data_IF_999973872588
#
_entry.id   IF_999973872588
#
_cell.length_a   1.000
_cell.length_b   1.000
_cell.length_c   1.000
_cell.angle_alpha   90.00
_cell.angle_beta   90.00
_cell.angle_gamma   90.00
#
_symmetry.space_group_name_H-M   'P 1'
#
loop_
_entity.id
_entity.type
_entity.pdbx_description
1 polymer ?
#
# COMPACT_ATOMS: atom_id res chain seq x y z
N UNK A 1 -12.80 14.11 21.14
CA UNK A 1 -12.25 14.19 19.77
C UNK A 1 -11.26 12.67 19.68
N UNK A 2 -11.61 11.77 19.48
CA UNK A 2 -10.75 10.60 20.05
C UNK A 2 -9.70 10.12 18.45
N UNK A 3 -8.56 10.89 18.95
CA UNK A 3 -7.23 10.17 17.50
C UNK A 3 -7.12 9.31 17.30
N UNK A 4 -8.31 9.03 16.10
CA UNK A 4 -8.48 7.18 15.81
C UNK A 4 -7.58 7.20 14.37
N UNK A 5 -6.58 7.96 14.62
CA UNK A 5 -5.84 7.62 12.95
C UNK A 5 -4.46 7.17 13.35
N UNK A 6 -3.71 6.35 14.19
CA UNK A 6 -2.49 6.04 14.58
C UNK A 6 -2.63 4.44 14.71
N UNK A 7 -2.23 4.07 13.47
CA UNK A 7 -0.90 3.38 13.00
C UNK A 7 0.22 3.14 13.44
N UNK A 8 0.17 2.95 14.47
CA UNK A 8 2.07 3.09 14.86
C UNK A 8 2.60 4.53 14.74
N UNK A 9 2.01 5.76 15.28
CA UNK A 9 2.11 6.97 15.38
C UNK A 9 2.46 7.82 13.83
N UNK A 10 2.02 6.71 12.94
CA UNK A 10 2.35 7.80 11.35
C UNK A 10 0.94 8.78 10.80
N UNK A 11 1.43 9.65 10.41
CA UNK A 11 0.42 10.72 9.87
C UNK A 11 -0.04 10.10 8.80
N UNK A 12 -1.42 10.16 8.70
CA UNK A 12 -1.92 9.84 7.35
C UNK A 12 -1.87 10.48 6.16
N UNK A 13 -1.98 10.76 4.81
CA UNK A 13 -1.73 10.88 3.77
C UNK A 13 -2.77 11.89 3.75
N UNK A 14 -2.34 13.47 3.20
CA UNK A 14 -3.15 14.56 2.74
C UNK A 14 -2.61 15.16 2.10
N UNK A 15 -2.83 16.25 1.22
CA UNK A 15 -2.29 17.09 0.73
C UNK A 15 -0.77 17.40 0.49
N UNK A 16 -0.54 17.85 2.01
CA UNK A 16 0.85 18.25 2.57
C UNK A 16 1.55 17.68 2.77
N UNK A 17 1.45 16.36 2.95
CA UNK A 17 2.87 15.74 3.58
C UNK A 17 3.51 14.13 2.60
N UNK A 18 2.87 14.46 1.55
CA UNK A 18 3.02 13.16 0.72
C UNK A 18 4.79 12.81 0.51
N UNK A 19 5.90 13.61 0.48
CA UNK A 19 7.10 13.09 0.67
C UNK A 19 7.62 12.50 1.92
N UNK A 20 6.96 13.11 2.99
CA UNK A 20 7.30 12.04 4.49
C UNK A 20 6.34 11.19 4.12
N UNK A 21 5.73 10.86 4.27
CA UNK A 21 4.06 9.77 3.96
C UNK A 21 5.20 8.68 3.11
N UNK A 22 4.98 9.05 1.95
CA UNK A 22 5.54 7.74 1.04
C UNK A 22 7.27 7.42 1.33
N UNK A 23 7.71 8.04 2.18
CA UNK A 23 9.04 7.54 3.22
C UNK A 23 8.75 6.54 4.17
N UNK A 24 7.70 7.13 5.05
CA UNK A 24 7.39 6.69 5.87
C UNK A 24 6.80 4.61 5.92
N UNK A 25 5.79 4.84 4.54
CA UNK A 25 5.30 4.05 3.97
C UNK A 25 6.04 3.23 3.08
N UNK A 26 6.98 3.34 2.51
CA UNK A 26 8.28 2.55 2.31
C UNK A 26 9.07 1.80 2.93
N UNK A 27 9.28 2.38 3.70
CA UNK A 27 9.81 1.86 5.37
C UNK A 27 9.24 1.05 6.03
N UNK A 28 7.98 0.78 6.59
CA UNK A 28 7.13 0.50 7.02
C UNK A 28 6.89 -0.91 6.56
N UNK A 29 6.90 -1.16 5.27
CA UNK A 29 6.70 -2.19 3.87
C UNK A 29 7.49 -3.06 3.47
N UNK A 30 8.69 -2.54 3.86
CA UNK A 30 9.83 -2.85 3.73
C UNK A 30 10.20 -3.86 4.92
N UNK A 31 10.03 -3.37 5.99
CA UNK A 31 10.40 -3.58 7.45
C UNK A 31 8.93 -4.59 7.41
N UNK A 32 7.91 -4.76 6.99
CA UNK A 32 7.12 -5.78 7.03
C UNK A 32 7.26 -6.92 5.56
N UNK A 33 8.14 -6.87 5.22
CA UNK A 33 8.39 -8.09 4.14
C UNK A 33 7.14 -7.75 2.71
N UNK A 34 6.28 -6.88 2.85
CA UNK A 34 5.48 -6.44 1.96
C UNK A 34 5.48 -5.81 0.75
N UNK A 35 6.86 -4.97 0.16
CA UNK A 35 7.21 -4.03 -0.79
C UNK A 35 7.32 -4.84 -1.81
N UNK A 36 7.86 -6.24 -1.73
CA UNK A 36 8.44 -6.85 -3.06
C UNK A 36 6.64 -7.63 -3.85
N UNK A 37 5.52 -7.16 -2.78
CA UNK A 37 4.21 -7.56 -3.59
C UNK A 37 4.02 -5.72 -4.62
N UNK A 38 4.36 -4.76 -4.01
CA UNK A 38 4.47 -3.44 -4.18
C UNK A 38 5.02 -3.51 -5.93
N UNK A 39 6.17 -3.67 -5.61
CA UNK A 39 6.92 -3.90 -7.28
C UNK A 39 6.51 -4.48 -8.19
N UNK A 40 5.72 -5.83 -7.84
CA UNK A 40 5.42 -6.63 -8.42
C UNK A 40 5.58 -8.09 -8.78
N UNK A 41 6.87 -7.85 -8.14
CA UNK A 41 8.40 -9.12 -8.54
C UNK A 41 7.74 -10.56 -7.67
N UNK A 42 6.77 -10.06 -6.94
CA UNK A 42 6.23 -11.77 -6.26
C UNK A 42 5.31 -12.06 -7.69
N UNK A 43 4.43 -11.41 -7.88
CA UNK A 43 3.72 -11.95 -9.29
C UNK A 43 4.60 -12.56 -10.63
N UNK A 44 5.98 -12.21 -10.82
CA UNK A 44 6.73 -12.93 -11.44
C UNK A 44 7.32 -13.95 -11.04
N UNK A 45 7.61 -14.27 -9.90
CA UNK A 45 8.10 -15.51 -9.24
C UNK A 45 7.07 -16.58 -9.23
N UNK A 46 5.24 -16.04 -8.86
CA UNK A 46 4.25 -16.87 -9.10
C UNK A 46 4.13 -17.57 -10.42
N UNK A 47 4.39 -16.78 -11.14
CA UNK A 47 4.06 -17.37 -12.99
C UNK A 47 5.46 -18.89 -13.08
N UNK A 48 6.04 -18.76 -12.14
CA UNK A 48 7.67 -19.78 -12.66
C UNK A 48 7.14 -20.70 -12.06
N UNK A 49 6.54 -20.67 -10.36
CA UNK A 49 5.88 -21.63 -9.72
C UNK A 49 4.46 -22.04 -9.00
N UNK A 50 4.34 -23.29 -9.84
CA UNK A 50 3.07 -23.82 -9.27
C UNK A 50 3.13 -24.72 -7.50
N UNK A 51 3.12 -23.33 -7.00
CA UNK A 51 2.97 -24.37 -5.22
C UNK A 51 1.63 -23.35 -4.43
N UNK A 52 0.76 -24.06 -4.49
CA UNK A 52 -0.68 -23.44 -3.84
C UNK A 52 -0.01 -22.91 -2.54
N UNK A 53 0.86 -22.83 -2.07
CA UNK A 53 1.25 -22.28 -0.76
C UNK A 53 2.40 -21.16 -1.36
N UNK A 54 2.76 -21.07 -2.08
CA UNK A 54 3.06 -19.55 -2.57
C UNK A 54 2.35 -18.60 -3.00
N UNK A 55 0.98 -18.98 -3.71
CA UNK A 55 -0.38 -18.01 -4.06
C UNK A 55 -0.93 -17.86 -2.65
N UNK A 56 -0.77 -18.58 -1.97
CA UNK A 56 -1.62 -18.52 -0.18
C UNK A 56 -0.89 -17.26 0.52
N UNK A 57 0.64 -17.68 0.72
CA UNK A 57 1.32 -16.51 1.03
C UNK A 57 1.09 -14.97 0.65
N UNK A 58 1.30 -15.39 -1.06
CA UNK A 58 1.48 -13.82 -1.80
C UNK A 58 -0.28 -13.41 -1.56
N UNK A 59 -1.48 -14.10 -1.52
CA UNK A 59 -2.51 -13.28 -1.33
C UNK A 59 -3.02 -12.91 0.04
N UNK A 60 -2.13 -13.74 0.95
CA UNK A 60 -2.19 -12.51 2.42
C UNK A 60 -0.97 -11.30 2.37
N UNK A 61 -0.22 -11.30 2.11
CA UNK A 61 0.90 -10.62 2.02
C UNK A 61 -0.19 -9.00 0.93
N UNK A 62 -0.46 -9.27 0.24
CA UNK A 62 -1.21 -8.54 -0.84
C UNK A 62 -2.59 -7.68 0.00
N UNK A 63 -3.10 -8.85 0.56
CA UNK A 63 -4.10 -8.53 1.85
C UNK A 63 -3.86 -7.76 2.63
N UNK A 64 -2.83 -7.26 3.60
CA UNK A 64 -2.20 -6.99 4.52
C UNK A 64 -1.33 -5.64 3.81
N UNK A 65 -0.66 -5.75 2.48
CA UNK A 65 -0.31 -4.10 1.85
C UNK A 65 -1.63 -3.36 1.93
N UNK A 66 -2.54 -4.12 1.14
CA UNK A 66 -4.19 -3.42 0.64
C UNK A 66 -4.46 -2.58 1.95
N UNK A 67 -4.34 -3.44 3.87
CA UNK A 67 -5.21 -2.78 4.46
C UNK A 67 -4.03 -1.99 5.13
N UNK A 68 -2.61 -2.06 5.09
CA UNK A 68 -1.69 -0.87 5.80
C UNK A 68 -2.20 0.27 4.98
N UNK A 69 -2.33 0.30 3.97
CA UNK A 69 -2.45 1.56 2.82
C UNK A 69 -4.14 2.17 3.08
N UNK A 70 -4.54 1.50 2.77
CA UNK A 70 -6.22 2.09 3.07
C UNK A 70 -5.86 2.52 4.82
N UNK A 71 -5.60 2.19 5.89
CA UNK A 71 -5.15 3.04 7.30
C UNK A 71 -4.24 3.35 7.38
N UNK A 72 -3.85 3.88 6.26
CA UNK A 72 -2.92 5.27 6.39
C UNK A 72 -3.16 6.63 5.21
N UNK A 73 -4.10 6.27 4.73
CA UNK A 73 -4.85 7.54 3.94
C UNK A 73 -5.69 8.32 4.21
N UNK A 74 -5.78 9.48 4.01
CA UNK A 74 -7.06 10.11 4.81
C UNK A 74 -8.15 10.04 3.93
N UNK A 75 -9.67 9.75 4.11
CA UNK A 75 -11.26 9.36 4.11
C UNK A 75 -11.08 9.60 2.58
N UNK A 76 -10.88 11.03 2.45
CA UNK A 76 -10.37 12.14 1.62
C UNK A 76 -9.90 11.65 0.62
N UNK A 77 -8.62 11.32 0.33
CA UNK A 77 -7.74 10.37 -0.83
C UNK A 77 -8.39 9.26 -0.81
N UNK A 78 -9.14 8.55 0.16
CA UNK A 78 -9.24 7.34 -0.52
C UNK A 78 -10.19 6.96 -1.36
N UNK A 79 -11.10 8.04 -1.49
CA UNK A 79 -12.07 8.11 -2.53
C UNK A 79 -11.27 8.06 -3.90
N UNK A 80 -10.36 7.81 -4.16
CA UNK A 80 -9.76 8.51 -5.22
C UNK A 80 -9.12 6.85 -5.96
N UNK A 81 -8.32 6.52 -4.82
CA UNK A 81 -8.18 4.75 -5.27
C UNK A 81 -9.09 4.36 -4.61
N UNK A 82 -10.27 4.28 -4.38
CA UNK A 82 -11.50 3.04 -4.47
C UNK A 82 -11.62 1.88 -5.46
N UNK A 83 -11.74 2.80 -6.64
CA UNK A 83 -11.80 2.23 -8.24
C UNK A 83 -10.72 1.24 -8.61
N UNK A 84 -9.46 1.37 -8.00
CA UNK A 84 -8.18 0.82 -8.83
C UNK A 84 -8.89 -0.73 -8.28
N UNK A 85 -8.54 -1.35 -9.62
CA UNK A 85 -8.75 -2.77 -9.16
C UNK A 85 -7.23 -3.73 -8.77
N UNK A 86 -6.07 -2.86 -8.73
CA UNK A 86 -5.06 -3.34 -8.36
C UNK A 86 -4.23 -2.06 -7.22
N UNK A 87 -3.23 -2.86 -6.41
CA UNK A 87 -2.47 -1.56 -5.70
C UNK A 87 -1.60 -1.13 -6.20
N UNK A 88 -0.89 -1.81 -7.43
CA UNK A 88 -0.11 -0.65 -8.47
C UNK A 88 -0.64 0.78 -8.75
N UNK A 89 -1.86 0.16 -9.77
CA UNK A 89 -2.73 1.40 -9.87
C UNK A 89 -3.07 2.37 -8.91
N UNK A 90 -3.72 1.78 -7.43
CA UNK A 90 -3.84 2.99 -6.25
C UNK A 90 -2.08 3.58 -6.32
N UNK A 91 -0.86 3.02 -6.03
CA UNK A 91 0.12 3.69 -5.89
C UNK A 91 0.45 4.75 -6.93
N UNK A 92 -0.13 3.78 -7.90
CA UNK A 92 0.47 5.67 -9.48
C UNK A 92 -0.93 6.43 -9.69
N UNK A 93 -1.87 6.31 -9.60
CA UNK A 93 -2.93 6.73 -9.03
C UNK A 93 -2.72 8.08 -7.98
N UNK A 94 -2.11 7.90 -6.92
CA UNK A 94 -1.77 8.86 -5.88
C UNK A 94 -0.22 9.20 -6.05
N UNK A 95 0.58 8.75 -6.86
CA UNK A 95 1.50 9.62 -7.83
C UNK A 95 1.46 10.64 -8.48
N UNK A 96 0.18 10.23 -9.39
CA UNK A 96 0.05 11.22 -10.40
C UNK A 96 -1.03 12.24 -10.01
N UNK A 97 -1.60 12.42 -8.57
CA UNK A 97 -2.75 13.11 -8.30
C UNK A 97 -1.47 14.35 -7.14
N UNK A 98 -0.44 13.66 -6.82
CA UNK A 98 0.59 14.58 -6.31
C UNK A 98 1.58 15.72 -6.94
N UNK A 99 1.79 14.80 -8.36
CA UNK A 99 2.09 15.66 -9.09
C UNK A 99 1.75 16.97 -9.75
N UNK A 100 0.29 17.01 -9.42
CA UNK A 100 -0.39 18.29 -10.29
C UNK A 100 -0.34 19.54 -9.18
#
# INVERSE_FOLDING_TARGET
>A
MTDLQVVGGMKKLNNNNYNTWSTCIKSYMQGQDLWEVVKGNEVTQLKVEDAGDTLRKWKIKTGKTMFALKMMVEEDVLKHILDDKTHKTACDTLTVLQEK
#
